data_IF_754093391756
#
_entry.id   IF_754093391756
#
_cell.length_a   1.000
_cell.length_b   1.000
_cell.length_c   1.000
_cell.angle_alpha   90.00
_cell.angle_beta   90.00
_cell.angle_gamma   90.00
#
_symmetry.space_group_name_H-M   'P 1'
#
loop_
_entity.id
_entity.type
_entity.pdbx_description
1 polymer ?
#
# COMPACT_ATOMS: atom_id res chain seq x y z
N UNK A 1 -81.23 -14.29 -30.78
CA UNK A 1 -80.14 -12.90 -31.79
C UNK A 1 -79.78 -12.39 -30.10
N UNK A 2 -78.53 -12.26 -30.03
CA UNK A 2 -77.77 -11.63 -29.17
C UNK A 2 -77.91 -12.29 -27.33
N UNK A 3 -76.94 -12.68 -26.90
CA UNK A 3 -75.61 -12.08 -26.07
C UNK A 3 -75.90 -11.11 -24.81
N UNK A 4 -75.50 -11.32 -23.41
CA UNK A 4 -74.24 -11.99 -23.15
C UNK A 4 -73.98 -11.68 -21.62
N UNK A 5 -73.41 -12.65 -21.19
CA UNK A 5 -73.56 -12.32 -19.41
C UNK A 5 -72.34 -11.15 -18.52
N UNK A 6 -72.27 -10.53 -18.10
CA UNK A 6 -71.51 -9.98 -17.57
C UNK A 6 -69.83 -10.81 -16.92
N UNK A 7 -69.44 -9.97 -16.72
CA UNK A 7 -67.61 -10.67 -16.37
C UNK A 7 -67.54 -10.01 -15.18
N UNK A 8 -66.74 -11.42 -14.56
CA UNK A 8 -65.98 -10.98 -12.87
C UNK A 8 -64.52 -10.99 -13.20
N UNK A 9 -63.76 -10.24 -12.96
CA UNK A 9 -62.55 -9.77 -12.29
C UNK A 9 -62.70 -10.42 -11.19
N UNK A 10 -61.64 -10.95 -10.46
CA UNK A 10 -61.43 -10.59 -9.10
C UNK A 10 -59.91 -10.99 -9.64
N UNK A 11 -59.10 -9.64 -8.71
CA UNK A 11 -57.41 -9.48 -8.95
C UNK A 11 -56.61 -10.47 -8.42
N UNK A 12 -55.56 -11.01 -9.03
CA UNK A 12 -54.25 -11.98 -8.44
C UNK A 12 -53.45 -10.78 -7.60
N UNK A 13 -53.46 -10.64 -6.28
CA UNK A 13 -52.42 -10.11 -5.46
C UNK A 13 -51.25 -10.68 -5.61
N UNK A 14 -50.10 -10.10 -6.32
CA UNK A 14 -48.88 -10.62 -5.77
C UNK A 14 -48.43 -9.93 -4.85
N UNK A 15 -47.91 -11.54 -3.83
CA UNK A 15 -46.69 -11.21 -2.75
C UNK A 15 -45.47 -11.07 -3.13
N UNK A 16 -45.03 -10.22 -3.00
CA UNK A 16 -43.35 -9.58 -3.11
C UNK A 16 -42.75 -10.50 -1.83
N UNK A 17 -42.38 -11.55 -2.05
CA UNK A 17 -41.66 -12.23 -1.02
C UNK A 17 -40.54 -11.51 -0.84
N UNK A 18 -40.35 -11.01 0.58
CA UNK A 18 -39.12 -9.98 0.67
C UNK A 18 -37.68 -10.92 0.61
N UNK A 19 -36.84 -10.32 -0.49
CA UNK A 19 -35.44 -10.90 -0.20
C UNK A 19 -34.71 -10.79 0.96
N UNK A 20 -34.70 -11.05 1.86
CA UNK A 20 -33.57 -10.87 3.27
C UNK A 20 -32.29 -10.90 2.52
N UNK A 21 -31.71 -9.72 2.05
CA UNK A 21 -30.04 -9.93 1.79
C UNK A 21 -29.58 -9.89 3.17
N UNK A 22 -28.74 -11.09 3.49
CA UNK A 22 -27.99 -11.20 4.75
C UNK A 22 -26.98 -9.72 4.73
N UNK A 23 -26.95 -8.79 5.89
CA UNK A 23 -26.00 -7.59 5.47
C UNK A 23 -25.04 -8.13 5.06
N UNK A 24 -24.58 -7.18 3.85
CA UNK A 24 -23.03 -7.34 3.42
C UNK A 24 -22.07 -6.50 4.39
N UNK A 25 -21.63 -7.38 5.39
CA UNK A 25 -20.58 -6.65 6.00
C UNK A 25 -20.02 -5.89 5.46
N UNK A 26 -19.87 -4.63 5.40
CA UNK A 26 -18.54 -3.66 4.74
C UNK A 26 -17.37 -4.55 5.24
N UNK A 27 -17.12 -4.75 4.27
CA UNK A 27 -15.85 -6.04 4.40
C UNK A 27 -14.67 -4.66 4.66
N UNK A 28 -14.24 -4.25 6.01
CA UNK A 28 -12.82 -3.63 6.38
C UNK A 28 -12.01 -4.92 5.45
N UNK A 29 -11.44 -3.54 4.22
CA UNK A 29 -10.53 -4.29 3.41
C UNK A 29 -9.12 -4.09 4.70
N UNK A 30 -8.68 -5.42 5.03
CA UNK A 30 -8.03 -5.16 5.91
C UNK A 30 -6.53 -4.88 5.48
N UNK A 31 -5.82 -3.68 6.12
CA UNK A 31 -4.89 -3.53 5.54
C UNK A 31 -3.44 -4.15 5.82
N UNK A 32 -2.38 -4.53 3.93
CA UNK A 32 -1.52 -5.29 4.80
C UNK A 32 -0.73 -5.05 6.13
N UNK A 33 -0.25 -6.18 6.88
CA UNK A 33 0.31 -5.69 7.79
C UNK A 33 1.93 -4.52 7.82
N UNK A 34 1.95 -3.96 8.49
CA UNK A 34 3.29 -3.14 8.85
C UNK A 34 2.97 -1.73 8.29
N UNK A 35 1.64 -1.41 7.60
CA UNK A 35 0.70 -0.34 7.36
C UNK A 35 0.42 0.47 8.36
N UNK A 36 0.66 0.09 9.79
CA UNK A 36 0.43 1.14 10.97
C UNK A 36 1.45 2.40 10.93
N UNK A 37 0.98 3.65 10.63
CA UNK A 37 1.17 5.20 10.94
C UNK A 37 2.00 5.73 9.16
N UNK A 38 1.41 4.69 8.66
CA UNK A 38 1.51 5.06 7.00
C UNK A 38 0.58 6.55 6.63
N UNK A 39 1.08 7.02 5.76
CA UNK A 39 -0.30 7.97 5.06
C UNK A 39 -1.07 6.93 4.27
N UNK A 40 -2.14 7.46 4.64
CA UNK A 40 -3.34 6.62 4.28
C UNK A 40 -3.54 6.45 2.48
N UNK A 41 -3.25 6.90 1.78
CA UNK A 41 -2.52 6.05 0.39
C UNK A 41 -1.61 5.40 0.33
N UNK A 42 -0.47 5.44 1.04
CA UNK A 42 0.30 4.68 0.70
C UNK A 42 0.11 3.33 1.52
N UNK A 43 -0.64 3.37 2.63
CA UNK A 43 -1.14 1.48 2.93
C UNK A 43 -1.94 1.24 2.13
N UNK A 44 -3.04 2.32 1.41
CA UNK A 44 -4.01 1.49 0.20
C UNK A 44 -2.98 1.22 -1.05
N UNK A 45 -1.96 1.72 -1.57
CA UNK A 45 -1.02 1.27 -2.59
C UNK A 45 -0.32 -0.11 -2.26
N UNK A 46 -0.04 -0.19 -0.88
CA UNK A 46 0.94 -1.04 -0.70
C UNK A 46 -0.21 -2.89 -0.55
N UNK A 47 -0.99 -2.09 0.44
CA UNK A 47 -2.18 -3.46 0.12
C UNK A 47 -2.69 -4.05 -1.07
N UNK A 48 -2.88 -2.99 -2.01
CA UNK A 48 -3.21 -3.57 -3.65
C UNK A 48 -2.32 -4.38 -4.17
N UNK A 49 -0.98 -3.36 -4.26
CA UNK A 49 0.18 -4.79 -4.79
C UNK A 49 0.85 -5.80 -4.22
N UNK A 50 0.39 -5.99 -2.78
CA UNK A 50 1.03 -6.98 -1.95
C UNK A 50 -0.29 -8.03 -2.34
N UNK A 51 -1.55 -7.64 -1.89
CA UNK A 51 -2.10 -8.68 -2.25
C UNK A 51 -1.73 -9.27 -3.97
N UNK A 52 -1.64 -8.07 -5.10
CA UNK A 52 -1.16 -8.81 -6.31
C UNK A 52 -0.29 -10.01 -6.25
N UNK A 53 0.83 -9.38 -5.55
CA UNK A 53 1.92 -10.05 -5.35
C UNK A 53 1.82 -11.62 -4.61
N UNK A 54 0.90 -11.25 -3.95
CA UNK A 54 0.52 -12.79 -3.43
C UNK A 54 -0.21 -13.79 -4.22
N UNK A 55 -1.17 -13.05 -4.80
CA UNK A 55 -1.86 -13.70 -5.82
C UNK A 55 -1.08 -14.74 -7.33
N UNK A 56 -0.24 -13.97 -7.38
CA UNK A 56 0.54 -14.40 -8.20
C UNK A 56 1.80 -15.24 -7.58
N UNK A 57 1.89 -15.78 -6.07
CA UNK A 57 3.07 -16.73 -5.60
C UNK A 57 4.03 -15.86 -5.14
N UNK A 58 4.13 -14.57 -5.31
CA UNK A 58 5.15 -13.84 -5.12
C UNK A 58 5.33 -13.52 -3.30
N UNK A 59 6.51 -13.84 -2.97
CA UNK A 59 6.28 -13.44 -1.35
C UNK A 59 6.73 -11.52 -1.19
N UNK A 60 5.55 -10.58 -0.52
CA UNK A 60 6.25 -9.64 -0.36
C UNK A 60 5.66 -9.16 1.22
N UNK A 61 6.48 -8.64 1.98
CA UNK A 61 5.74 -8.18 3.07
C UNK A 61 6.91 -6.89 3.33
N UNK A 62 6.16 -5.84 4.47
CA UNK A 62 7.06 -4.71 4.98
C UNK A 62 7.54 -5.34 5.70
N UNK A 63 8.91 -4.72 5.90
CA UNK A 63 10.41 -5.18 6.65
C UNK A 63 10.29 -3.63 7.90
N UNK A 64 10.21 -2.55 7.16
CA UNK A 64 9.65 -1.15 7.99
C UNK A 64 8.81 -0.45 7.55
N UNK A 65 7.73 0.25 8.26
CA UNK A 65 6.54 0.63 7.89
C UNK A 65 7.39 2.38 8.54
N UNK A 66 6.59 2.91 9.26
CA UNK A 66 6.07 4.04 9.66
C UNK A 66 7.47 3.67 11.20
N UNK A 67 8.23 4.69 11.55
CA UNK A 67 9.25 4.86 12.15
C UNK A 67 8.78 5.81 13.56
N UNK A 68 8.83 5.87 14.39
CA UNK A 68 8.54 7.12 15.42
C UNK A 68 10.15 8.05 15.18
N UNK A 69 10.16 9.32 15.75
CA UNK A 69 11.47 10.31 15.67
C UNK A 69 12.76 9.31 16.90
N UNK A 70 12.13 8.88 17.68
CA UNK A 70 12.97 8.51 19.05
C UNK A 70 13.66 6.97 18.13
N UNK A 71 12.91 5.97 17.50
CA UNK A 71 13.47 5.11 17.01
C UNK A 71 14.51 5.41 15.89
N UNK A 72 14.14 5.87 14.80
CA UNK A 72 14.97 6.65 13.81
C UNK A 72 16.06 7.93 14.31
N UNK A 73 16.34 8.39 15.56
CA UNK A 73 17.35 9.08 16.32
C UNK A 73 18.13 7.91 16.81
N UNK A 74 18.18 6.58 17.50
CA UNK A 74 18.47 5.34 17.63
C UNK A 74 19.25 5.13 16.41
N UNK A 75 18.43 4.72 15.03
CA UNK A 75 19.33 3.98 13.79
C UNK A 75 20.32 4.81 13.59
N UNK A 76 19.83 6.59 13.69
CA UNK A 76 20.45 7.83 12.52
C UNK A 76 22.24 7.27 13.80
N UNK A 77 22.45 7.45 15.16
CA UNK A 77 23.21 7.15 16.65
C UNK A 77 24.27 6.55 15.61
N UNK A 78 22.98 4.84 15.96
CA UNK A 78 23.97 3.66 15.20
C UNK A 78 24.72 3.39 13.51
N UNK A 79 24.07 4.45 12.79
CA UNK A 79 24.82 4.87 11.37
C UNK A 79 25.80 5.69 11.19
N UNK A 80 26.32 6.53 12.64
CA UNK A 80 27.36 7.41 12.55
C UNK A 80 28.23 6.19 12.86
N UNK A 81 27.62 5.66 13.79
CA UNK A 81 28.83 4.50 14.40
C UNK A 81 29.40 3.76 13.51
N UNK A 82 28.76 3.35 12.85
CA UNK A 82 29.10 2.09 11.85
C UNK A 82 29.68 2.62 10.83
N UNK A 83 29.31 3.65 9.72
CA UNK A 83 29.88 4.57 8.42
C UNK A 83 31.31 5.38 9.00
N UNK A 84 31.04 5.48 10.18
CA UNK A 84 32.15 6.35 10.32
C UNK A 84 32.27 7.74 10.36
N UNK A 85 30.61 7.87 10.26
CA UNK A 85 30.43 9.54 10.80
C UNK A 85 29.22 9.85 9.84
N UNK A 86 28.43 11.15 10.18
CA UNK A 86 26.91 11.63 9.70
C UNK A 86 27.21 11.33 8.26
N UNK A 87 28.49 11.74 8.05
CA UNK A 87 28.17 12.44 6.38
C UNK A 87 28.27 10.81 5.53
N UNK A 88 28.72 9.76 6.01
CA UNK A 88 29.07 8.54 5.58
C UNK A 88 27.76 7.42 5.86
N UNK A 89 27.33 8.13 6.54
CA UNK A 89 25.99 7.10 7.37
C UNK A 89 24.85 7.87 6.30
N UNK A 90 24.48 9.27 5.89
CA UNK A 90 23.64 9.59 5.59
C UNK A 90 22.94 9.14 4.09
N UNK A 91 23.83 8.16 3.20
CA UNK A 91 23.84 7.27 2.49
C UNK A 91 22.80 5.91 2.48
N UNK A 92 22.80 5.87 3.70
CA UNK A 92 21.68 4.74 4.38
C UNK A 92 20.83 4.68 5.06
N UNK A 93 20.84 5.80 6.42
CA UNK A 93 20.02 6.08 7.63
C UNK A 93 20.10 7.76 7.63
N UNK A 94 19.02 8.22 7.13
CA UNK A 94 19.03 9.68 7.72
C UNK A 94 18.07 9.88 8.93
N UNK A 95 19.09 11.33 9.75
CA UNK A 95 18.54 11.61 10.81
C UNK A 95 16.86 11.75 10.99
N UNK A 96 16.01 11.97 12.39
CA UNK A 96 14.58 12.05 12.44
C UNK A 96 14.15 13.41 11.44
N UNK A 97 14.25 14.18 11.28
CA UNK A 97 13.62 15.25 10.46
C UNK A 97 13.78 14.78 9.14
N UNK A 98 14.53 14.18 8.99
CA UNK A 98 14.67 13.85 7.72
C UNK A 98 14.01 12.84 6.58
N UNK A 99 14.27 11.82 7.60
CA UNK A 99 13.63 10.68 6.83
C UNK A 99 11.98 10.09 6.98
N UNK A 100 11.74 9.87 5.79
CA UNK A 100 10.28 9.34 5.19
C UNK A 100 9.57 8.51 5.78
N UNK A 101 10.72 7.64 6.42
CA UNK A 101 9.87 6.58 7.44
C UNK A 101 9.61 7.61 8.51
N UNK A 102 9.58 8.42 9.34
CA UNK A 102 9.02 9.04 10.50
C UNK A 102 8.11 10.08 9.55
N UNK A 103 7.72 10.48 8.46
CA UNK A 103 6.73 11.51 7.60
C UNK A 103 5.69 10.09 8.02
N UNK A 104 5.96 8.88 7.42
CA UNK A 104 5.09 7.43 7.24
C UNK A 104 4.55 7.25 5.64
N UNK A 105 6.03 8.06 4.93
CA UNK A 105 5.98 7.72 3.85
C UNK A 105 6.79 7.17 2.89
N UNK A 106 7.26 6.08 3.56
CA UNK A 106 8.06 5.20 3.01
C UNK A 106 7.76 3.74 3.21
N UNK A 107 8.62 2.76 2.64
CA UNK A 107 8.18 1.36 3.42
C UNK A 107 9.94 0.86 2.76
N UNK A 108 10.17 0.23 3.80
CA UNK A 108 11.41 -0.98 3.45
C UNK A 108 10.32 -2.58 3.11
N UNK A 109 10.35 -3.28 2.16
CA UNK A 109 10.12 -4.61 1.74
C UNK A 109 10.93 -5.42 1.50
N UNK A 110 10.76 -6.93 1.89
CA UNK A 110 11.18 -7.77 1.95
C UNK A 110 10.27 -9.12 1.31
N UNK A 111 10.98 -9.77 1.49
CA UNK A 111 12.22 -10.60 0.53
C UNK A 111 12.77 -10.00 -0.92
N UNK A 112 13.93 -9.68 -0.93
CA UNK A 112 14.56 -9.08 -2.22
C UNK A 112 13.48 -9.58 -3.65
N UNK A 113 12.98 -10.83 -3.89
CA UNK A 113 12.17 -11.46 -4.57
C UNK A 113 10.79 -10.38 -5.00
N UNK A 114 10.39 -10.26 -3.34
CA UNK A 114 9.28 -9.54 -3.72
C UNK A 114 9.66 -8.27 -3.77
N UNK A 115 10.49 -7.63 -3.25
CA UNK A 115 11.10 -6.16 -3.63
C UNK A 115 11.19 -6.14 -5.03
N UNK A 116 12.31 -7.15 -6.04
CA UNK A 116 11.93 -6.89 -7.37
C UNK A 116 10.91 -7.31 -8.09
N UNK A 117 9.96 -7.57 -7.65
CA UNK A 117 8.46 -7.77 -8.23
C UNK A 117 7.90 -6.15 -8.13
N UNK A 118 8.03 -5.65 -6.78
CA UNK A 118 7.39 -4.54 -6.69
C UNK A 118 8.12 -3.35 -7.34
N UNK A 119 9.43 -3.56 -7.87
CA UNK A 119 10.36 -2.32 -8.70
C UNK A 119 9.73 -2.64 -10.23
N UNK A 120 9.38 -3.75 -10.49
CA UNK A 120 8.96 -4.13 -11.95
C UNK A 120 7.15 -3.96 -11.68
N UNK A 121 6.39 -4.05 -11.05
CA UNK A 121 4.73 -3.70 -10.84
C UNK A 121 4.95 -2.48 -10.24
N UNK A 122 5.50 -1.93 -9.15
CA UNK A 122 4.71 -1.03 -8.36
C UNK A 122 4.44 0.07 -9.19
N UNK A 123 4.48 0.22 -9.85
CA UNK A 123 4.16 1.84 -10.63
C UNK A 123 2.56 1.92 -10.99
N UNK A 124 2.20 0.89 -11.04
CA UNK A 124 0.83 0.21 -11.14
C UNK A 124 -0.03 0.80 -10.18
N UNK A 125 0.48 0.79 -9.13
CA UNK A 125 -0.13 1.88 -7.86
C UNK A 125 0.84 3.20 -7.29
N UNK A 126 1.54 3.17 -8.18
CA UNK A 126 2.23 4.80 -7.82
C UNK A 126 3.39 4.28 -6.57
N UNK A 127 4.15 3.41 -6.66
CA UNK A 127 5.15 2.73 -5.53
C UNK A 127 6.27 2.32 -6.88
N UNK A 128 7.22 3.55 -5.73
CA UNK A 128 8.72 3.55 -7.04
C UNK A 128 9.85 3.21 -6.02
N UNK A 129 10.90 2.52 -6.37
CA UNK A 129 11.96 2.40 -5.65
C UNK A 129 12.82 3.66 -5.87
N UNK A 130 12.80 4.46 -4.76
CA UNK A 130 13.85 5.49 -4.44
C UNK A 130 15.39 5.74 -4.66
N UNK A 131 15.76 4.92 -4.28
CA UNK A 131 17.61 4.76 -4.04
C UNK A 131 18.26 3.17 -4.88
N UNK A 132 19.02 3.73 -5.47
CA UNK A 132 20.11 2.60 -6.18
C UNK A 132 20.53 2.22 -5.38
N UNK A 133 21.11 2.25 -4.36
CA UNK A 133 22.03 1.10 -3.07
C UNK A 133 20.90 0.88 -2.07
N UNK A 134 19.87 1.22 -2.15
CA UNK A 134 18.70 0.43 -1.25
C UNK A 134 17.30 -0.20 -2.20
N UNK A 135 17.84 -1.58 -2.20
CA UNK A 135 16.80 -2.63 -2.79
C UNK A 135 15.56 -2.50 -2.48
N UNK A 136 15.01 -2.20 -0.78
CA UNK A 136 14.39 -2.68 -0.49
C UNK A 136 13.40 -0.84 -0.30
N UNK A 137 13.67 -0.41 -0.58
CA UNK A 137 13.22 1.20 -0.09
C UNK A 137 12.53 1.84 -1.31
N UNK A 138 10.96 1.91 -1.11
CA UNK A 138 9.98 2.44 -1.71
C UNK A 138 9.12 3.37 -1.33
N UNK A 139 8.54 4.36 -2.03
CA UNK A 139 7.96 5.66 -2.03
C UNK A 139 6.74 5.71 -2.60
N UNK A 140 5.92 6.11 -2.06
CA UNK A 140 4.43 6.71 -3.21
C UNK A 140 4.91 7.77 -4.58
N UNK A 141 6.11 7.73 -5.39
CA UNK A 141 6.52 8.87 -5.99
C UNK A 141 6.10 9.02 -7.51
N UNK A 142 5.05 8.57 -8.09
CA UNK A 142 4.54 8.45 -9.14
C UNK A 142 2.63 8.56 -8.91
N UNK A 143 2.28 9.01 -10.24
CA UNK A 143 0.55 8.51 -10.34
C UNK A 143 0.66 7.31 -10.64
N UNK A 144 -0.30 6.45 -10.07
CA UNK A 144 -0.90 4.91 -10.76
C UNK A 144 -0.28 4.84 -11.88
N UNK A 145 0.05 4.12 -12.64
CA UNK A 145 0.35 3.64 -14.26
C UNK A 145 1.45 4.64 -15.07
N UNK A 146 1.62 5.77 -14.41
CA UNK A 146 2.52 6.20 -14.93
C UNK A 146 3.73 5.58 -14.57
N UNK A 147 5.21 5.95 -15.52
CA UNK A 147 6.66 6.02 -15.19
C UNK A 147 6.96 6.03 -14.12
N UNK A 148 7.69 5.50 -13.38
CA UNK A 148 8.69 6.04 -11.88
C UNK A 148 9.89 6.59 -12.50
N UNK A 149 10.06 8.06 -11.49
CA UNK A 149 10.84 8.91 -11.49
C UNK A 149 12.24 8.12 -11.78
N UNK A 150 13.30 8.98 -12.27
CA UNK A 150 14.64 8.63 -12.54
C UNK A 150 15.11 8.00 -10.60
N UNK A 151 15.88 7.01 -10.15
CA UNK A 151 16.51 6.69 -8.82
C UNK A 151 17.16 7.72 -8.54
N UNK A 152 17.93 8.26 -7.42
CA UNK A 152 18.64 8.70 -6.51
C UNK A 152 19.52 7.92 -6.54
N UNK A 153 21.12 8.28 -5.95
CA UNK A 153 22.14 7.38 -5.95
C UNK A 153 22.04 6.55 -4.60
N UNK A 154 21.87 7.08 -3.98
CA UNK A 154 21.75 6.98 -2.18
C UNK A 154 20.74 8.64 -1.46
N UNK A 155 20.52 7.91 -0.15
CA UNK A 155 19.60 9.07 0.54
C UNK A 155 20.23 10.28 1.01
N UNK A 156 21.55 10.61 0.69
CA UNK A 156 22.55 11.24 1.06
C UNK A 156 22.03 12.85 0.10
N UNK A 157 21.48 12.42 -1.06
CA UNK A 157 20.95 13.61 -2.29
C UNK A 157 19.56 14.12 -1.94
N UNK A 158 19.27 13.64 -0.32
CA UNK A 158 17.59 14.55 -0.30
C UNK A 158 17.70 15.71 0.17
#
# INVERSE_FOLDING_TARGET
MVRGIAGAVLGAGIGIAGVVVPGAGVAHADFAAGTEGLGSLLAVSYTLAEREAHEQGVPLSITSGYRSPEEQERLWEDGIRTYGGADAARRWVLPPNESTHVQGRAIDVGPQQGAQWLEANGNRWGLCRTYDNEWWHFELATLPGAPCPSRLPDASVR
#
